data_IF_083547632319
#
_entry.id   IF_083547632319
#
_cell.length_a   1.000
_cell.length_b   1.000
_cell.length_c   1.000
_cell.angle_alpha   90.00
_cell.angle_beta   90.00
_cell.angle_gamma   90.00
#
_symmetry.space_group_name_H-M   'P 1'
#
loop_
_entity.id
_entity.type
_entity.pdbx_description
1 polymer ?
#
# COMPACT_ATOMS: atom_id res chain seq x y z
N UNK A 1 21.69 15.23 -15.41
CA UNK A 1 20.87 15.86 -14.14
C UNK A 1 21.29 17.14 -14.35
N UNK A 2 20.50 18.50 -14.47
CA UNK A 2 20.53 20.00 -14.00
C UNK A 2 20.78 20.30 -12.79
N UNK A 3 20.10 19.25 -12.12
CA UNK A 3 20.26 19.99 -10.09
C UNK A 3 19.20 18.70 -9.32
N UNK A 4 19.29 18.78 -8.01
CA UNK A 4 18.53 18.20 -7.30
C UNK A 4 17.82 18.92 -6.04
N UNK A 5 16.94 18.48 -5.32
CA UNK A 5 16.67 18.92 -3.71
C UNK A 5 16.78 17.93 -2.87
N UNK A 6 17.74 18.24 -2.11
CA UNK A 6 17.72 17.53 -0.78
C UNK A 6 17.07 17.78 0.66
N UNK A 7 16.53 16.91 1.46
CA UNK A 7 15.67 17.12 2.94
C UNK A 7 16.61 16.18 3.74
N UNK A 8 17.35 16.39 4.38
CA UNK A 8 18.08 16.30 5.50
C UNK A 8 16.83 15.21 6.64
N UNK A 9 15.63 15.77 6.99
CA UNK A 9 15.50 15.30 7.60
C UNK A 9 13.84 13.91 7.17
N UNK A 10 14.17 13.56 5.89
CA UNK A 10 13.40 12.54 5.37
C UNK A 10 14.40 11.35 5.43
N UNK A 11 13.72 10.16 5.99
CA UNK A 11 14.11 8.80 6.26
C UNK A 11 14.00 7.68 5.14
N UNK A 12 14.47 6.43 5.09
CA UNK A 12 13.79 5.49 4.28
C UNK A 12 14.36 4.66 5.09
N UNK A 13 12.95 3.58 4.63
CA UNK A 13 13.25 2.15 5.43
C UNK A 13 12.81 0.88 4.64
N UNK A 14 13.00 -0.25 5.12
CA UNK A 14 12.24 -1.31 4.71
C UNK A 14 10.95 -1.26 5.25
N UNK A 15 9.87 -1.81 3.98
CA UNK A 15 8.43 -1.65 4.41
C UNK A 15 8.33 -3.05 4.58
N UNK A 16 8.81 -3.86 4.33
CA UNK A 16 8.36 -5.23 4.82
C UNK A 16 9.13 -5.77 5.77
N UNK A 17 10.12 -5.39 5.88
CA UNK A 17 10.97 -5.87 7.90
C UNK A 17 10.10 -5.00 8.53
N UNK A 18 9.48 -3.77 8.29
CA UNK A 18 9.35 -3.11 9.49
C UNK A 18 7.38 -3.38 9.59
N UNK A 19 6.74 -4.08 8.63
CA UNK A 19 5.37 -4.71 9.06
C UNK A 19 5.67 -5.76 9.30
N UNK A 20 6.43 -6.91 9.23
CA UNK A 20 6.72 -8.26 9.57
C UNK A 20 7.12 -8.23 11.42
N UNK A 21 7.96 -6.94 11.64
CA UNK A 21 8.55 -6.38 12.75
C UNK A 21 7.47 -5.56 13.99
N UNK A 22 6.33 -4.99 13.17
CA UNK A 22 5.58 -4.58 13.75
C UNK A 22 4.55 -5.54 14.13
N UNK A 23 3.72 -6.84 13.26
CA UNK A 23 3.22 -7.75 13.11
C UNK A 23 3.67 -8.59 14.84
N UNK A 24 4.86 -8.99 14.96
CA UNK A 24 5.34 -9.55 16.13
C UNK A 24 5.28 -8.96 16.98
N UNK A 25 5.41 -7.81 17.24
CA UNK A 25 5.61 -6.84 18.64
C UNK A 25 4.29 -6.24 18.70
N UNK A 26 2.84 -6.63 17.86
CA UNK A 26 1.64 -6.67 18.42
C UNK A 26 1.40 -8.10 19.07
N UNK A 27 1.40 -9.38 18.21
CA UNK A 27 1.19 -10.56 18.64
C UNK A 27 1.78 -10.60 20.18
N UNK A 28 3.33 -10.16 20.85
CA UNK A 28 3.43 -10.34 21.82
C UNK A 28 2.67 -9.21 22.98
N UNK A 29 1.78 -8.45 22.13
CA UNK A 29 0.98 -7.67 22.90
C UNK A 29 -1.00 -7.99 22.70
N UNK A 30 -0.53 -9.11 22.22
CA UNK A 30 -1.75 -10.29 22.39
C UNK A 30 -3.03 -9.76 21.23
N UNK A 31 -2.25 -9.29 19.97
CA UNK A 31 -3.31 -8.75 18.70
C UNK A 31 -3.25 -10.61 18.19
N UNK A 32 -3.95 -11.25 17.73
CA UNK A 32 -4.41 -11.95 16.89
C UNK A 32 -4.04 -11.83 15.71
N UNK A 33 -3.19 -13.05 14.98
CA UNK A 33 -3.37 -12.81 13.45
C UNK A 33 -3.90 -14.12 12.88
N UNK A 34 -4.83 -14.28 11.97
CA UNK A 34 -5.24 -14.69 10.61
C UNK A 34 -4.39 -15.16 9.86
N UNK A 35 -3.65 -15.37 9.44
CA UNK A 35 -2.67 -15.81 8.50
C UNK A 35 -3.45 -16.95 7.70
N UNK A 36 -3.02 -16.63 5.56
CA UNK A 36 -3.94 -17.41 5.07
C UNK A 36 -5.28 -17.14 5.32
N UNK A 37 -5.79 -16.52 5.37
CA UNK A 37 -7.51 -16.33 5.79
C UNK A 37 -7.73 -15.48 4.59
N UNK A 38 -9.01 -15.54 3.63
CA UNK A 38 -9.58 -14.67 2.59
C UNK A 38 -10.72 -13.74 3.57
N UNK A 39 -11.16 -12.69 3.47
CA UNK A 39 -12.11 -11.71 3.95
C UNK A 39 -13.18 -12.48 2.92
N UNK A 40 -14.26 -13.30 3.05
CA UNK A 40 -15.41 -13.63 1.94
C UNK A 40 -16.66 -12.55 2.07
N UNK A 41 -16.90 -12.06 3.36
CA UNK A 41 -17.93 -11.22 3.25
C UNK A 41 -18.07 -10.84 4.45
N UNK A 42 -18.90 -9.57 4.24
CA UNK A 42 -19.22 -8.73 5.04
C UNK A 42 -20.65 -8.86 5.87
N UNK A 43 -21.25 -9.47 6.94
CA UNK A 43 -22.34 -9.65 7.25
C UNK A 43 -23.25 -8.91 8.00
N UNK A 44 -23.92 -8.06 7.51
CA UNK A 44 -24.71 -6.56 8.20
C UNK A 44 -25.80 -7.39 8.81
N UNK A 45 -26.58 -6.91 9.99
CA UNK A 45 -27.46 -6.82 10.94
C UNK A 45 -28.19 -5.57 11.00
N UNK A 46 -29.18 -5.62 11.37
CA UNK A 46 -30.01 -3.78 11.65
C UNK A 46 -29.08 -2.79 12.54
N UNK A 47 -28.01 -2.81 13.21
CA UNK A 47 -27.44 -2.25 13.24
C UNK A 47 -26.00 -1.87 13.26
N UNK A 48 -25.16 -2.34 11.81
CA UNK A 48 -24.42 -2.20 11.78
C UNK A 48 -23.93 -3.79 11.08
N UNK A 49 -22.62 -4.11 11.38
CA UNK A 49 -21.75 -5.68 10.63
C UNK A 49 -21.55 -5.84 11.89
N UNK A 50 -22.61 -7.74 11.70
CA UNK A 50 -22.32 -8.66 12.94
C UNK A 50 -21.66 -9.35 12.70
N UNK A 51 -20.72 -9.83 11.95
CA UNK A 51 -19.87 -10.78 11.44
C UNK A 51 -18.99 -10.54 9.54
N UNK A 52 -17.94 -10.58 10.17
CA UNK A 52 -17.32 -11.02 8.75
C UNK A 52 -16.88 -12.95 8.18
N UNK A 53 -17.21 -12.76 7.32
CA UNK A 53 -17.17 -14.30 7.22
C UNK A 53 -15.61 -14.41 6.36
N UNK A 54 -14.48 -15.29 6.91
CA UNK A 54 -13.08 -15.65 6.92
C UNK A 54 -13.51 -17.07 6.22
N UNK A 55 -12.41 -17.67 5.15
CA UNK A 55 -12.17 -18.37 5.03
C UNK A 55 -10.41 -18.79 4.76
N UNK A 56 -10.37 -19.47 5.69
CA UNK A 56 -9.32 -20.37 5.64
C UNK A 56 -8.59 -20.78 4.52
N UNK A 57 -7.50 -20.62 4.34
CA UNK A 57 -6.68 -21.07 2.53
C UNK A 57 -6.39 -22.92 2.55
N UNK A 58 -5.87 -23.02 3.84
CA UNK A 58 -5.13 -24.42 3.81
C UNK A 58 -6.09 -25.47 3.94
N UNK A 59 -7.12 -24.71 4.65
CA UNK A 59 -8.09 -25.76 5.31
C UNK A 59 -9.16 -26.03 4.24
N UNK A 60 -9.84 -24.55 3.95
CA UNK A 60 -11.04 -24.26 3.09
C UNK A 60 -12.79 -24.15 3.66
N UNK A 61 -11.99 -24.13 4.91
CA UNK A 61 -13.22 -24.16 5.82
C UNK A 61 -13.40 -22.81 5.98
N UNK A 62 -14.95 -22.44 6.34
CA UNK A 62 -15.42 -20.77 6.32
C UNK A 62 -15.14 -20.87 8.13
N UNK A 63 -15.33 -19.37 8.66
CA UNK A 63 -15.44 -18.95 10.07
C UNK A 63 -16.14 -17.62 9.85
N UNK A 64 -17.24 -17.55 10.85
CA UNK A 64 -17.76 -16.19 11.64
C UNK A 64 -16.90 -15.45 12.43
N UNK A 65 -16.44 -14.52 12.24
CA UNK A 65 -16.01 -13.38 13.26
C UNK A 65 -16.62 -12.73 13.68
N UNK A 66 -17.12 -12.35 15.49
CA UNK A 66 -18.11 -11.10 15.47
C UNK A 66 -16.63 -9.93 15.94
N UNK A 67 -17.37 -8.97 16.60
CA UNK A 67 -16.30 -8.02 16.73
C UNK A 67 -17.10 -6.71 17.17
N UNK A 68 -16.93 -5.97 18.20
CA UNK A 68 -17.84 -4.26 18.44
C UNK A 68 -17.60 -3.57 17.37
N UNK A 69 -16.34 -3.45 16.34
CA UNK A 69 -15.55 -2.68 14.97
C UNK A 69 -15.04 -3.39 14.45
N UNK A 70 -15.27 -3.07 13.04
CA UNK A 70 -14.70 -3.57 11.83
C UNK A 70 -13.61 -3.09 11.22
N UNK A 71 -12.62 -2.90 10.90
CA UNK A 71 -12.01 -2.05 10.00
C UNK A 71 -11.46 -2.39 8.86
N UNK A 72 -12.12 -1.83 7.45
CA UNK A 72 -11.27 -2.26 6.37
C UNK A 72 -9.59 -1.70 6.10
N UNK A 73 -9.33 -2.46 5.68
CA UNK A 73 -7.85 -1.62 5.89
C UNK A 73 -6.94 -2.11 4.45
N UNK A 74 -7.97 -2.44 3.39
CA UNK A 74 -7.25 -3.83 2.59
C UNK A 74 -6.71 -3.00 1.18
N UNK A 75 -6.11 -1.87 1.22
CA UNK A 75 -5.85 -1.36 0.28
C UNK A 75 -6.86 -0.82 -1.03
N UNK A 76 -6.54 -1.68 -2.34
CA UNK A 76 -7.29 -1.89 -3.26
C UNK A 76 -8.29 -2.43 -3.32
N UNK A 77 -8.61 -3.17 -2.33
CA UNK A 77 -8.87 -4.53 -2.28
C UNK A 77 -10.24 -3.98 -1.47
N UNK A 78 -10.22 -2.56 -0.29
CA UNK A 78 -11.26 -2.20 0.11
C UNK A 78 -12.83 -2.10 -0.80
N UNK A 79 -12.54 -1.21 -1.68
CA UNK A 79 -13.75 -0.86 -2.74
C UNK A 79 -14.64 -2.17 -2.74
N UNK A 80 -13.92 -2.97 -4.00
CA UNK A 80 -14.97 -4.21 -3.88
C UNK A 80 -15.19 -4.89 -2.53
N UNK A 81 -14.73 -4.67 -1.42
CA UNK A 81 -15.48 -5.34 -0.28
C UNK A 81 -16.42 -4.45 0.47
N UNK A 82 -15.86 -3.24 0.52
CA UNK A 82 -17.03 -2.31 0.93
C UNK A 82 -18.65 -1.73 0.31
N UNK A 83 -18.08 -2.48 -1.02
CA UNK A 83 -19.61 -2.31 -1.70
C UNK A 83 -20.61 -3.60 -1.71
N UNK A 84 -20.36 -4.26 -0.86
CA UNK A 84 -20.82 -5.37 -0.79
C UNK A 84 -22.04 -4.77 0.29
N UNK A 85 -21.75 -4.14 1.00
CA UNK A 85 -22.23 -3.80 2.28
C UNK A 85 -23.17 -2.00 1.82
N UNK A 86 -22.94 -1.41 0.62
CA UNK A 86 -23.46 -0.33 0.18
C UNK A 86 -22.94 0.84 0.20
N UNK A 87 -21.19 0.86 0.88
CA UNK A 87 -20.60 1.62 0.90
C UNK A 87 -19.20 1.76 -0.37
N UNK A 88 -19.55 2.83 -1.15
CA UNK A 88 -19.16 3.09 -2.34
C UNK A 88 -17.53 4.27 -2.49
N UNK A 89 -16.85 3.60 -2.67
CA UNK A 89 -15.51 4.03 -2.29
C UNK A 89 -14.74 4.28 -3.39
N UNK A 90 -14.55 5.25 -4.16
CA UNK A 90 -13.78 5.27 -5.87
C UNK A 90 -12.24 5.40 -5.39
N UNK A 91 -11.80 3.78 -5.11
CA UNK A 91 -10.33 3.42 -4.70
C UNK A 91 -10.04 2.31 -6.51
N UNK A 92 -9.28 2.89 -6.32
CA UNK A 92 -8.68 2.46 -7.66
C UNK A 92 -7.58 1.38 -8.27
N UNK A 93 -7.12 0.17 -8.27
CA UNK A 93 -5.80 -0.49 -8.14
C UNK A 93 -5.02 0.32 -9.45
N UNK A 94 -4.24 0.88 -9.35
CA UNK A 94 -2.71 1.40 -9.71
C UNK A 94 -1.29 0.24 -10.02
N UNK A 95 -1.35 -0.51 -10.66
CA UNK A 95 -0.76 -1.15 -10.69
C UNK A 95 0.97 -0.60 -10.90
N UNK A 96 1.65 -0.88 -9.89
CA UNK A 96 3.25 -0.20 -9.89
C UNK A 96 4.28 -1.49 -9.79
N UNK A 97 5.47 -1.53 -10.61
CA UNK A 97 6.65 -2.41 -10.46
C UNK A 97 7.77 -2.05 -9.59
N UNK A 98 8.14 -2.55 -9.73
CA UNK A 98 9.75 -2.71 -8.67
C UNK A 98 10.60 -3.58 -8.91
N UNK A 99 11.82 -2.84 -8.86
CA UNK A 99 13.12 -4.21 -9.22
C UNK A 99 14.13 -4.38 -7.98
N UNK A 100 14.72 -5.14 -7.84
CA UNK A 100 15.70 -5.33 -6.46
C UNK A 100 17.09 -6.08 -7.17
N UNK A 101 18.06 -4.98 -7.04
CA UNK A 101 19.48 -5.76 -7.65
C UNK A 101 20.70 -5.62 -6.53
N UNK A 102 21.44 -6.23 -6.60
CA UNK A 102 22.12 -6.41 -5.86
C UNK A 102 23.43 -5.99 -6.50
N UNK A 103 24.14 -5.60 -5.49
CA UNK A 103 25.21 -4.28 -4.95
C UNK A 103 26.31 -5.09 -5.40
N UNK A 104 27.24 -4.48 -6.35
CA UNK A 104 28.28 -5.06 -6.63
C UNK A 104 29.13 -4.59 -6.03
N UNK A 105 29.08 -2.67 -6.25
CA UNK A 105 30.49 -1.90 -5.83
C UNK A 105 29.66 -1.19 -4.96
N UNK A 106 29.69 -1.07 -3.58
CA UNK A 106 29.15 -0.56 -2.52
C UNK A 106 29.78 1.14 -2.56
N UNK A 107 30.79 0.99 -2.69
CA UNK A 107 31.30 2.17 -2.32
C UNK A 107 30.79 3.30 -3.60
N UNK A 108 30.12 2.68 -4.92
CA UNK A 108 29.69 4.02 -5.53
C UNK A 108 28.14 3.95 -5.89
N UNK A 109 27.69 3.05 -4.69
CA UNK A 109 25.92 3.09 -4.75
C UNK A 109 25.23 4.23 -4.24
N UNK A 110 24.43 4.40 -4.16
CA UNK A 110 23.64 6.10 -3.68
C UNK A 110 23.57 5.32 -2.38
N UNK A 111 24.01 6.79 -1.33
CA UNK A 111 23.77 6.57 -0.13
C UNK A 111 22.72 6.94 0.73
N UNK A 112 21.93 8.01 -0.24
CA UNK A 112 20.49 8.25 0.22
C UNK A 112 19.56 7.81 -0.88
N UNK A 113 18.19 8.00 -0.44
CA UNK A 113 16.99 7.49 -1.44
C UNK A 113 16.30 8.39 -1.93
N UNK A 114 15.91 8.64 -3.60
CA UNK A 114 15.83 9.83 -3.86
C UNK A 114 14.73 9.34 -4.72
N UNK A 115 14.19 10.26 -5.85
CA UNK A 115 13.44 10.46 -6.81
C UNK A 115 13.62 10.46 -8.17
N UNK A 116 13.98 9.67 -9.09
CA UNK A 116 14.42 10.48 -10.36
C UNK A 116 12.90 10.75 -11.39
N UNK A 117 12.59 11.66 -11.24
CA UNK A 117 11.52 12.75 -11.33
C UNK A 117 11.71 12.25 -12.75
N UNK A 118 12.40 12.32 -14.16
CA UNK A 118 12.32 11.95 -15.50
C UNK A 118 11.78 11.05 -15.70
N UNK A 119 11.93 10.06 -14.94
CA UNK A 119 10.78 8.94 -15.53
C UNK A 119 9.64 8.50 -13.80
N UNK A 120 9.93 9.29 -12.95
CA UNK A 120 8.67 9.06 -12.33
C UNK A 120 8.81 7.77 -10.86
N UNK A 121 10.57 7.10 -10.63
CA UNK A 121 10.88 6.27 -10.33
C UNK A 121 11.54 6.54 -8.76
N UNK A 122 11.19 6.05 -7.86
CA UNK A 122 12.19 5.96 -6.70
C UNK A 122 13.16 4.99 -6.38
N UNK A 123 14.43 5.87 -6.08
CA UNK A 123 15.72 4.68 -5.84
C UNK A 123 15.78 4.60 -4.38
N UNK A 124 15.96 3.55 -3.82
CA UNK A 124 16.37 3.24 -2.03
C UNK A 124 17.33 2.24 -2.32
N UNK A 125 18.84 2.52 -1.54
CA UNK A 125 19.25 1.67 -0.56
C UNK A 125 19.04 0.72 0.33
N UNK A 126 18.66 -0.55 0.55
CA UNK A 126 18.12 -1.60 1.69
C UNK A 126 19.46 -2.26 1.51
N UNK A 127 19.94 -2.09 2.68
CA UNK A 127 21.60 -2.94 2.72
C UNK A 127 22.05 -3.00 1.68
N UNK A 128 22.48 -4.01 1.15
CA UNK A 128 23.53 -4.38 -0.07
C UNK A 128 22.69 -4.87 -1.24
N UNK A 129 21.55 -4.23 -1.07
CA UNK A 129 20.77 -4.36 -2.83
C UNK A 129 20.26 -2.81 -3.11
N UNK A 130 19.63 -3.00 -4.29
CA UNK A 130 19.46 -1.30 -4.46
C UNK A 130 17.80 -1.74 -5.08
N UNK A 131 17.15 -1.47 -4.55
CA UNK A 131 15.63 -1.01 -5.07
C UNK A 131 15.27 -0.07 -5.69
N UNK A 132 14.85 0.12 -6.97
CA UNK A 132 13.81 0.97 -7.99
C UNK A 132 12.29 0.61 -8.20
N UNK A 133 11.53 1.32 -7.64
CA UNK A 133 10.36 1.02 -7.96
C UNK A 133 9.97 2.31 -8.54
N UNK A 134 8.89 1.71 -9.61
CA UNK A 134 8.12 3.49 -10.02
C UNK A 134 7.05 2.63 -11.19
N UNK A 135 6.63 3.77 -12.12
CA UNK A 135 5.29 3.45 -13.20
C UNK A 135 3.82 3.33 -12.42
N UNK A 136 3.16 3.21 -13.45
CA UNK A 136 1.91 3.34 -13.07
C UNK A 136 1.31 2.70 -14.29
N UNK A 137 0.49 1.42 -13.97
CA UNK A 137 -0.39 1.03 -14.76
C UNK A 137 -1.71 0.69 -14.50
N UNK A 138 -2.87 1.30 -15.05
CA UNK A 138 -4.43 1.07 -14.86
C UNK A 138 -4.67 -0.36 -15.78
N UNK A 139 -4.32 -1.72 -15.29
CA UNK A 139 -5.24 -2.77 -15.77
C UNK A 139 -6.12 -3.62 -14.38
N UNK A 140 -6.83 -3.10 -13.87
CA UNK A 140 -7.48 -4.08 -12.81
C UNK A 140 -6.84 -4.25 -11.91
N UNK A 141 -7.05 -5.71 -11.28
CA UNK A 141 -6.22 -6.21 -9.91
C UNK A 141 -5.28 -7.36 -10.48
N UNK A 142 -5.22 -7.17 -11.83
CA UNK A 142 -3.70 -7.88 -12.17
C UNK A 142 -2.59 -7.99 -11.45
N UNK A 143 -2.05 -8.77 -10.81
CA UNK A 143 -0.74 -8.76 -10.09
C UNK A 143 0.59 -9.24 -11.08
N UNK A 144 0.12 -10.39 -12.29
CA UNK A 144 0.82 -10.95 -13.64
C UNK A 144 2.11 -10.27 -13.82
N UNK A 145 3.00 -10.98 -13.61
CA UNK A 145 4.38 -10.19 -14.28
C UNK A 145 4.79 -10.84 -15.56
N UNK A 146 4.42 -12.09 -16.32
CA UNK A 146 4.75 -12.58 -17.43
C UNK A 146 4.87 -12.14 -18.43
N UNK A 147 3.26 -11.11 -18.19
CA UNK A 147 2.46 -10.49 -19.89
C UNK A 147 3.81 -9.51 -20.17
N UNK A 148 3.51 -9.26 -21.78
CA UNK A 148 4.70 -8.50 -22.32
C UNK A 148 5.35 -6.75 -22.00
N UNK A 149 3.81 -5.94 -21.66
CA UNK A 149 3.97 -4.99 -20.94
C UNK A 149 4.51 -4.87 -19.44
N UNK A 150 4.36 -6.18 -18.42
CA UNK A 150 4.76 -6.48 -17.45
C UNK A 150 6.69 -6.49 -17.40
N UNK A 151 6.92 -7.04 -18.76
CA UNK A 151 8.65 -7.57 -18.60
C UNK A 151 8.90 -6.45 -19.79
N UNK A 152 8.13 -5.86 -20.38
CA UNK A 152 8.95 -4.63 -20.73
C UNK A 152 8.77 -3.31 -19.74
N UNK A 153 8.08 -3.11 -18.67
CA UNK A 153 8.51 -2.04 -17.39
C UNK A 153 9.56 -2.96 -16.08
N UNK A 154 9.60 -3.95 -16.01
CA UNK A 154 11.05 -4.83 -15.82
C UNK A 154 12.15 -4.39 -16.33
N UNK A 155 12.61 -4.64 -17.37
CA UNK A 155 13.22 -3.86 -18.17
C UNK A 155 13.71 -2.73 -18.34
N UNK A 156 12.80 -1.77 -18.42
CA UNK A 156 13.13 -0.38 -18.01
C UNK A 156 13.56 0.20 -16.99
N UNK A 157 13.42 0.04 -15.85
CA UNK A 157 13.85 -0.32 -14.21
C UNK A 157 14.94 -0.69 -14.38
N UNK A 158 15.39 -1.64 -14.91
CA UNK A 158 16.67 -2.62 -15.24
C UNK A 158 17.73 -1.47 -15.65
N UNK A 159 17.06 -1.29 -16.66
CA UNK A 159 18.22 0.00 -18.05
C UNK A 159 18.29 1.05 -17.16
N UNK A 160 17.52 1.75 -16.49
CA UNK A 160 17.47 2.85 -15.65
C UNK A 160 18.43 3.00 -14.43
N UNK A 161 18.31 1.89 -13.52
CA UNK A 161 19.60 1.67 -12.73
C UNK A 161 20.99 1.74 -13.30
N UNK A 162 21.01 0.99 -14.72
CA UNK A 162 22.23 0.73 -15.31
C UNK A 162 23.28 2.34 -16.05
N UNK A 163 21.80 2.76 -16.32
CA UNK A 163 22.16 4.47 -16.78
C UNK A 163 22.68 5.42 -15.41
N UNK A 164 22.10 5.09 -14.76
CA UNK A 164 22.02 5.83 -13.25
C UNK A 164 23.28 5.79 -12.76
N UNK A 165 23.70 4.40 -12.55
CA UNK A 165 24.94 3.12 -12.02
C UNK A 165 25.71 2.86 -12.81
N UNK A 166 26.29 3.01 -13.95
CA UNK A 166 26.75 2.04 -14.76
C UNK A 166 27.44 0.84 -14.18
N UNK A 167 27.21 -0.29 -13.98
CA UNK A 167 27.94 -1.68 -13.49
C UNK A 167 28.34 -1.33 -12.36
N UNK A 168 26.86 -0.61 -11.19
CA UNK A 168 27.42 -0.68 -9.67
C UNK A 168 26.58 -1.53 -9.13
N UNK A 169 25.43 -2.12 -9.96
CA UNK A 169 24.61 -3.40 -9.49
C UNK A 169 24.25 -4.32 -10.38
N UNK A 170 24.12 -6.10 -10.59
CA UNK A 170 23.95 -6.86 -11.23
C UNK A 170 22.07 -6.54 -12.05
N UNK A 171 22.02 -5.77 -12.57
CA UNK A 171 21.15 -5.33 -13.21
C UNK A 171 20.76 -6.13 -14.90
N UNK A 172 21.46 -7.53 -14.52
CA UNK A 172 21.04 -8.79 -16.01
C UNK A 172 19.95 -9.35 -15.51
N UNK A 173 19.28 -9.75 -16.57
CA UNK A 173 18.21 -10.82 -16.32
C UNK A 173 18.64 -12.04 -16.21
N UNK A 174 17.36 -12.79 -15.84
CA UNK A 174 17.85 -14.58 -15.26
C UNK A 174 18.40 -15.39 -17.02
N UNK A 175 18.33 -14.79 -17.97
CA UNK A 175 18.79 -15.45 -19.22
C UNK A 175 19.76 -15.06 -19.47
N UNK A 176 20.66 -13.56 -18.98
CA UNK A 176 22.05 -13.56 -18.76
C UNK A 176 22.80 -13.88 -17.62
N UNK A 177 22.24 -14.81 -17.08
CA UNK A 177 22.69 -14.92 -15.66
C UNK A 177 22.41 -14.35 -13.81
N UNK A 178 21.54 -13.11 -14.72
CA UNK A 178 21.32 -12.41 -13.71
C UNK A 178 20.16 -13.01 -11.89
N UNK A 179 19.74 -12.40 -11.35
CA UNK A 179 19.13 -13.10 -10.48
C UNK A 179 17.67 -11.71 -9.84
N UNK A 180 17.55 -10.57 -10.63
CA UNK A 180 16.61 -9.51 -10.89
C UNK A 180 15.77 -10.13 -9.46
N UNK A 181 15.00 -9.37 -8.65
CA UNK A 181 13.84 -9.48 -7.84
C UNK A 181 13.19 -8.19 -8.49
N UNK A 182 12.06 -9.07 -9.23
CA UNK A 182 11.23 -8.07 -10.40
C UNK A 182 9.57 -8.19 -9.20
N UNK A 183 8.94 -7.26 -8.67
CA UNK A 183 7.61 -7.47 -7.65
C UNK A 183 6.74 -6.35 -8.64
N UNK A 184 5.39 -6.66 -8.48
CA UNK A 184 4.41 -6.10 -8.72
C UNK A 184 3.57 -6.03 -7.38
N UNK A 185 2.59 -4.56 -7.21
CA UNK A 185 1.73 -4.52 -6.18
C UNK A 185 0.67 -3.13 -6.71
N UNK A 186 -0.23 -3.65 -5.74
CA UNK A 186 -1.75 -2.28 -6.78
C UNK A 186 -1.90 -1.26 -5.73
N UNK A 187 -1.07 0.32 -5.73
CA UNK A 187 -1.42 1.13 -4.94
C UNK A 187 -3.54 1.18 -5.07
N UNK A 188 -3.46 1.69 -4.05
CA UNK A 188 -5.26 2.16 -3.72
C UNK A 188 -5.34 3.63 -4.08
N UNK A 189 -5.22 4.26 -5.18
CA UNK A 189 -5.19 5.34 -5.93
C UNK A 189 -6.83 5.74 -5.41
N UNK A 190 -6.97 7.20 -5.34
CA UNK A 190 -8.25 7.93 -5.11
C UNK A 190 -8.29 8.87 -6.17
N UNK A 191 -9.39 9.58 -6.16
CA UNK A 191 -9.25 10.94 -6.86
C UNK A 191 -8.42 12.22 -6.59
N UNK A 192 -8.54 12.03 -5.41
CA UNK A 192 -7.89 13.64 -5.08
C UNK A 192 -7.12 13.04 -4.33
N UNK A 193 -6.08 11.64 -4.40
CA UNK A 193 -4.73 10.95 -3.38
C UNK A 193 -4.98 11.43 -1.86
N UNK A 194 -6.45 11.82 -0.76
CA UNK A 194 -6.57 11.48 0.14
C UNK A 194 -7.25 10.42 0.59
N UNK A 195 -6.19 9.69 1.34
CA UNK A 195 -6.99 8.26 2.24
C UNK A 195 -8.30 8.29 2.44
N UNK A 196 -9.22 7.30 2.72
CA UNK A 196 -10.46 7.36 3.58
C UNK A 196 -9.94 7.02 5.01
N UNK A 197 -10.52 7.39 6.06
CA UNK A 197 -9.67 7.68 7.13
C UNK A 197 -11.18 7.51 8.05
N UNK A 198 -11.59 6.59 8.68
CA UNK A 198 -12.82 6.77 9.95
C UNK A 198 -14.03 5.94 9.73
N UNK A 199 -15.46 6.73 10.05
CA UNK A 199 -16.26 5.57 10.53
C UNK A 199 -17.42 5.53 8.96
N UNK A 200 -17.61 4.40 8.66
CA UNK A 200 -18.43 4.93 7.25
C UNK A 200 -19.87 4.85 8.03
N UNK A 201 -21.08 4.74 7.14
CA UNK A 201 -22.28 5.02 6.98
C UNK A 201 -23.01 3.83 7.71
N UNK A 202 -22.17 2.56 7.70
CA UNK A 202 -22.52 1.44 8.34
C UNK A 202 -21.98 1.10 9.78
N UNK A 203 -22.99 0.85 10.54
CA UNK A 203 -22.59 0.94 11.56
C UNK A 203 -21.59 -0.48 12.46
N UNK A 204 -20.75 -0.01 13.31
CA UNK A 204 -19.55 -0.87 13.77
C UNK A 204 -18.40 -0.84 12.66
N UNK A 205 -18.65 -0.21 11.26
CA UNK A 205 -17.79 -0.32 10.07
C UNK A 205 -16.72 0.65 10.16
N UNK A 206 -15.53 0.60 9.80
CA UNK A 206 -14.79 1.39 9.75
C UNK A 206 -13.61 1.39 8.28
N UNK A 207 -13.16 2.57 7.82
CA UNK A 207 -12.18 2.00 6.97
C UNK A 207 -10.94 2.91 7.08
N UNK A 208 -9.74 2.51 6.92
CA UNK A 208 -8.58 2.81 6.71
C UNK A 208 -7.74 2.13 5.13
N UNK A 209 -7.85 3.24 4.32
CA UNK A 209 -7.74 3.01 2.68
C UNK A 209 -7.28 3.58 1.74
N UNK A 210 -6.99 3.83 1.13
CA UNK A 210 -7.08 4.69 -0.61
C UNK A 210 -5.55 5.46 -0.14
N UNK A 211 -4.62 5.08 0.25
CA UNK A 211 -3.29 5.84 0.64
C UNK A 211 -2.20 5.98 -1.23
N UNK A 212 -3.11 5.95 -1.62
CA UNK A 212 -2.30 5.92 -2.90
C UNK A 212 -0.67 5.36 -3.62
N UNK A 213 -0.13 6.78 -3.33
CA UNK A 213 1.42 6.57 -3.36
C UNK A 213 2.48 6.53 -2.19
N UNK A 214 1.54 7.44 -1.17
CA UNK A 214 1.87 7.90 -0.31
C UNK A 214 1.87 7.17 1.38
N UNK A 215 1.45 5.60 1.10
CA UNK A 215 1.10 4.88 2.16
C UNK A 215 1.95 4.19 3.19
N UNK A 216 3.50 4.57 2.21
CA UNK A 216 4.40 3.81 3.47
C UNK A 216 4.68 5.33 4.65
N UNK A 217 4.82 7.08 3.89
CA UNK A 217 4.93 7.93 4.52
C UNK A 217 3.19 7.87 5.81
N UNK A 218 2.02 7.42 4.85
CA UNK A 218 1.01 7.77 6.35
C UNK A 218 0.85 6.71 7.72
N UNK A 219 1.53 5.78 6.76
CA UNK A 219 0.47 4.40 7.57
C UNK A 219 0.38 4.45 9.13
N UNK A 220 2.13 5.18 9.54
CA UNK A 220 2.04 4.89 10.91
C UNK A 220 0.78 6.07 11.68
N UNK A 221 0.78 7.25 10.79
CA UNK A 221 -0.04 8.44 11.37
C UNK A 221 -1.66 8.13 11.30
N UNK A 222 -1.77 7.36 9.99
CA UNK A 222 -3.11 6.80 9.73
C UNK A 222 -3.90 5.53 10.62
N UNK A 223 -2.52 4.89 11.10
CA UNK A 223 -3.27 3.51 11.86
C UNK A 223 -3.28 4.55 13.29
N UNK A 224 -2.49 5.48 13.73
CA UNK A 224 -2.81 5.89 15.26
C UNK A 224 -3.84 6.84 15.07
N UNK A 225 -4.35 7.44 13.83
CA UNK A 225 -5.75 7.85 13.84
C UNK A 225 -6.65 7.18 13.63
N UNK A 226 -6.82 6.28 13.34
CA UNK A 226 -7.68 5.10 13.14
C UNK A 226 -7.93 4.78 14.92
N UNK A 227 -7.04 4.59 15.55
CA UNK A 227 -7.13 3.70 16.80
C UNK A 227 -7.89 5.42 17.92
N UNK A 228 -7.31 6.51 17.40
CA UNK A 228 -7.79 7.65 18.31
C UNK A 228 -9.68 7.62 17.78
N UNK A 229 -9.83 7.24 17.32
CA UNK A 229 -11.17 7.60 16.73
C UNK A 229 -11.83 6.35 16.93
N UNK A 230 -12.03 5.24 17.07
CA UNK A 230 -12.62 4.38 17.39
C UNK A 230 -12.47 3.78 18.81
N UNK A 231 -11.06 4.88 19.76
CA UNK A 231 -11.36 5.13 21.28
C UNK A 231 -12.32 6.33 21.47
N UNK A 232 -13.05 7.04 20.63
CA UNK A 232 -13.58 7.92 21.15
C UNK A 232 -12.55 9.29 21.02
N UNK A 233 -11.30 9.34 20.61
CA UNK A 233 -10.93 10.62 21.06
C UNK A 233 -10.43 11.17 19.50
N UNK A 234 -10.59 12.66 19.75
CA UNK A 234 -9.69 13.11 18.44
C UNK A 234 -8.85 12.69 18.42
N UNK A 235 -8.28 12.78 16.72
CA UNK A 235 -6.80 12.94 16.22
C UNK A 235 -5.72 14.00 16.34
N UNK A 236 -5.36 13.61 17.08
CA UNK A 236 -4.18 14.60 17.12
C UNK A 236 -3.42 15.66 15.67
N UNK A 237 -3.74 14.54 14.42
CA UNK A 237 -3.67 15.50 13.10
C UNK A 237 -5.28 15.58 12.24
N UNK A 238 -5.23 16.73 12.25
CA UNK A 238 -6.47 17.43 11.14
C UNK A 238 -6.48 16.84 10.05
N UNK A 239 -7.49 15.58 9.95
CA UNK A 239 -7.25 15.21 7.78
C UNK A 239 -8.58 15.99 7.51
N UNK A 240 -8.55 15.63 6.38
CA UNK A 240 -9.93 16.19 5.45
C UNK A 240 -11.14 15.25 5.57
N UNK A 241 -10.53 14.25 6.08
CA UNK A 241 -12.10 13.19 5.87
C UNK A 241 -11.63 12.20 7.21
N UNK A 242 -13.16 12.48 7.89
CA UNK A 242 -12.81 11.54 8.87
C UNK A 242 -13.91 10.72 9.52
N UNK A 243 -14.87 10.45 8.10
CA UNK A 243 -15.78 9.64 8.01
C UNK A 243 -16.72 9.61 6.91
N UNK A 244 -17.67 8.93 6.77
CA UNK A 244 -18.51 9.14 5.32
C UNK A 244 -19.84 9.46 6.44
N UNK A 245 -20.28 11.03 6.40
CA UNK A 245 -21.40 11.41 6.91
C UNK A 245 -22.14 11.31 5.45
N UNK A 246 -23.68 11.86 5.54
CA UNK A 246 -24.53 12.00 4.57
C UNK A 246 -24.18 12.76 3.22
N UNK A 247 -23.65 14.27 3.94
CA UNK A 247 -22.78 15.05 3.25
C UNK A 247 -21.62 15.27 2.60
N UNK A 248 -20.46 14.44 2.97
CA UNK A 248 -19.11 13.97 2.15
C UNK A 248 -19.44 12.68 0.99
N UNK A 249 -20.72 12.54 0.90
CA UNK A 249 -20.52 11.49 0.06
C UNK A 249 -21.07 11.70 -1.06
N UNK A 250 -21.41 13.31 -1.26
CA UNK A 250 -21.54 14.23 -2.81
C UNK A 250 -20.58 14.95 -3.02
N UNK A 251 -19.83 14.21 -4.49
CA UNK A 251 -18.51 14.64 -5.09
C UNK A 251 -18.78 16.17 -5.48
N UNK A 252 -19.91 17.12 -5.30
CA UNK A 252 -19.92 18.27 -4.92
C UNK A 252 -19.32 19.35 -3.93
N UNK A 253 -19.01 18.80 -2.83
CA UNK A 253 -18.43 18.86 -1.71
C UNK A 253 -16.20 19.08 -1.95
N UNK A 254 -16.02 18.64 -2.92
CA UNK A 254 -14.77 18.15 -3.21
C UNK A 254 -14.39 19.64 -4.29
N UNK A 255 -14.77 20.13 -4.24
CA UNK A 255 -14.69 20.95 -6.08
C UNK A 255 -14.06 22.21 -5.28
N UNK A 256 -14.08 22.29 -4.12
CA UNK A 256 -13.65 23.75 -3.49
C UNK A 256 -12.73 23.83 -2.50
N UNK A 257 -12.20 22.66 -2.45
CA UNK A 257 -10.70 22.65 -1.68
C UNK A 257 -9.19 23.03 -1.68
#
# INVERSE_FOLDING_TARGET
IVGGTYTASDESGDARVFTQELAQRCAARGVQFLWNHDVVSLNAADDGIDTVAVRNRTTGRNEALSADHFVVAMGSYTAPLLRTVGVNLPIYPGKGYSATFQILKPELAPQVSFIDDSVKCAVSRLGDQLRIAGTIEVGGYSLDLDGSLARARCAMLARRVETLFPGVCDTRSVEEGGNPNYWTGLRPATPTNIPYIGKTKVGKLWVNAGHGTLGWTHGAGSGKAMAELISGRQPAMKFGFYGMDERSASWASLKHA
#
